data_IF_231010200046
#
_entry.id   IF_231010200046
#
_cell.length_a   1.000
_cell.length_b   1.000
_cell.length_c   1.000
_cell.angle_alpha   90.00
_cell.angle_beta   90.00
_cell.angle_gamma   90.00
#
_symmetry.space_group_name_H-M   'P 1'
#
loop_
_entity.id
_entity.type
_entity.pdbx_description
1 polymer ?
#
# COMPACT_ATOMS: atom_id res chain seq x y z
N UNK A 1 23.47 35.94 79.07
CA UNK A 1 24.93 35.89 78.26
C UNK A 1 25.19 34.51 78.85
N UNK A 2 25.35 33.36 77.84
CA UNK A 2 25.91 33.81 76.40
C UNK A 2 25.65 33.44 74.93
N UNK A 3 25.47 33.38 73.67
CA UNK A 3 25.55 32.89 72.43
C UNK A 3 24.61 32.35 71.65
N UNK A 4 23.86 33.50 71.43
CA UNK A 4 23.23 32.50 69.79
C UNK A 4 24.45 32.24 68.42
N UNK A 5 24.31 30.98 68.18
CA UNK A 5 25.04 30.47 66.90
C UNK A 5 24.03 30.79 66.37
N UNK A 6 23.73 30.90 64.74
CA UNK A 6 22.89 30.60 63.94
C UNK A 6 23.28 29.01 62.85
N UNK A 7 22.80 28.22 63.13
CA UNK A 7 22.89 27.59 62.12
C UNK A 7 22.17 27.07 61.09
N UNK A 8 22.15 27.39 59.92
CA UNK A 8 20.97 27.65 58.67
C UNK A 8 21.35 26.38 58.12
N UNK A 9 20.02 25.50 56.95
CA UNK A 9 20.22 24.51 56.06
C UNK A 9 20.85 23.57 56.78
N UNK A 10 20.18 22.17 56.34
CA UNK A 10 19.05 22.49 54.83
C UNK A 10 18.44 21.12 54.87
N UNK A 11 16.78 21.28 54.80
CA UNK A 11 15.91 20.38 55.02
C UNK A 11 15.96 18.99 53.92
N UNK A 12 16.41 18.34 53.87
CA UNK A 12 16.36 17.01 53.62
C UNK A 12 15.33 15.45 53.78
N UNK A 13 14.23 15.75 52.92
CA UNK A 13 13.56 14.73 53.79
C UNK A 13 13.35 13.56 52.82
N UNK A 14 13.97 12.62 53.45
CA UNK A 14 13.91 11.07 53.14
C UNK A 14 12.62 10.45 52.41
N UNK A 15 12.44 10.47 50.91
CA UNK A 15 11.11 9.38 50.94
C UNK A 15 11.39 8.55 49.30
N UNK A 16 11.31 7.38 50.08
CA UNK A 16 11.01 6.31 49.04
C UNK A 16 10.99 5.47 48.15
N UNK A 17 12.44 4.12 48.10
CA UNK A 17 12.51 2.90 47.30
C UNK A 17 11.30 2.76 46.78
N UNK A 18 10.86 2.88 45.77
CA UNK A 18 9.39 2.25 45.33
C UNK A 18 9.97 1.54 44.17
N UNK A 19 10.42 -0.14 44.91
CA UNK A 19 10.01 -1.49 44.28
C UNK A 19 8.70 -1.68 43.48
N UNK A 20 8.57 -0.83 42.06
CA UNK A 20 7.64 -1.07 41.38
C UNK A 20 7.85 -1.65 39.89
N UNK A 21 8.31 -2.98 39.97
CA UNK A 21 8.87 -3.74 38.87
C UNK A 21 7.51 -3.80 37.96
N UNK A 22 7.43 -2.86 37.08
CA UNK A 22 6.29 -3.03 35.75
C UNK A 22 6.69 -3.79 35.77
N UNK A 23 5.84 -4.75 35.84
CA UNK A 23 5.58 -6.21 35.27
C UNK A 23 4.64 -5.89 33.84
N UNK A 24 4.91 -5.41 32.87
CA UNK A 24 3.96 -5.65 31.92
C UNK A 24 3.65 -6.70 31.62
N UNK A 25 2.18 -7.15 31.82
CA UNK A 25 1.39 -8.07 31.31
C UNK A 25 1.86 -8.11 30.01
N UNK A 26 2.29 -9.63 29.63
CA UNK A 26 2.27 -9.73 28.47
C UNK A 26 0.96 -10.60 28.01
N UNK A 27 0.01 -9.42 27.23
CA UNK A 27 -1.05 -9.66 26.74
C UNK A 27 -0.96 -11.17 26.10
N UNK A 28 -1.64 -12.13 26.54
CA UNK A 28 -1.70 -13.26 26.15
C UNK A 28 -2.68 -13.73 24.84
N UNK A 29 -2.71 -12.55 23.94
CA UNK A 29 -3.72 -12.59 22.46
C UNK A 29 -2.44 -11.69 21.72
N UNK A 30 -1.16 -11.45 22.12
CA UNK A 30 -0.84 -11.19 20.74
C UNK A 30 -0.03 -11.97 19.50
N UNK A 31 -1.08 -12.75 19.11
CA UNK A 31 -0.95 -13.11 17.24
C UNK A 31 0.07 -12.19 17.16
N UNK A 32 1.07 -12.74 17.03
CA UNK A 32 2.01 -12.12 15.77
C UNK A 32 1.25 -12.55 14.54
N UNK A 33 0.77 -11.86 13.60
CA UNK A 33 0.39 -12.12 12.37
C UNK A 33 1.75 -11.52 11.85
N UNK A 34 2.60 -12.60 10.54
CA UNK A 34 3.36 -11.62 9.60
C UNK A 34 2.37 -11.07 8.89
N UNK A 35 3.55 -9.85 8.93
CA UNK A 35 3.09 -8.89 8.00
C UNK A 35 2.17 -9.03 6.42
N UNK A 36 1.47 -9.12 6.04
CA UNK A 36 0.95 -9.59 4.51
C UNK A 36 1.75 -8.96 3.43
N UNK A 37 2.17 -9.83 2.50
CA UNK A 37 3.59 -9.56 1.35
C UNK A 37 2.92 -9.87 0.38
N UNK A 38 2.04 -8.88 -0.59
CA UNK A 38 1.53 -9.34 -1.90
C UNK A 38 2.44 -10.05 -2.09
N UNK A 39 1.86 -11.05 -3.73
CA UNK A 39 2.78 -11.83 -4.40
C UNK A 39 3.52 -10.71 -5.78
N UNK A 40 4.77 -10.78 -5.82
CA UNK A 40 5.50 -10.15 -6.79
C UNK A 40 4.76 -9.67 -7.56
N UNK A 41 3.66 -10.43 -8.85
CA UNK A 41 2.91 -10.02 -9.70
C UNK A 41 1.31 -9.29 -9.54
N UNK A 42 1.20 -8.91 -8.12
CA UNK A 42 0.17 -8.16 -7.96
C UNK A 42 0.45 -6.60 -8.45
N UNK A 43 -0.96 -6.16 -8.99
CA UNK A 43 -0.82 -5.17 -9.71
C UNK A 43 -1.03 -4.21 -8.43
N UNK A 44 -0.11 -2.84 -8.35
CA UNK A 44 -0.64 -1.95 -7.70
C UNK A 44 -0.93 -0.69 -7.56
N UNK A 45 -0.80 -0.08 -8.97
CA UNK A 45 -1.19 0.95 -10.09
C UNK A 45 -1.72 0.91 -11.37
N UNK A 46 -2.23 1.25 -11.72
CA UNK A 46 -2.70 1.32 -12.81
C UNK A 46 -2.90 2.79 -13.27
N UNK A 47 -1.97 3.19 -14.56
CA UNK A 47 -2.20 4.39 -15.05
C UNK A 47 -2.40 4.56 -16.46
N UNK A 48 -2.93 5.81 -17.30
CA UNK A 48 -3.04 5.90 -18.35
C UNK A 48 -4.99 5.41 -19.30
N UNK A 49 -5.23 5.41 -20.12
CA UNK A 49 -6.16 4.84 -20.37
C UNK A 49 -5.73 3.76 -21.80
N UNK A 50 -7.12 3.47 -22.68
CA UNK A 50 -7.01 2.85 -23.77
C UNK A 50 -6.45 3.37 -25.31
N UNK A 51 -6.46 4.93 -24.84
CA UNK A 51 -6.02 5.69 -26.62
C UNK A 51 -5.20 6.22 -26.19
N UNK A 52 -4.59 6.12 -25.37
CA UNK A 52 -3.01 6.88 -25.19
C UNK A 52 -2.08 5.81 -24.48
N UNK A 53 -2.77 4.55 -23.81
CA UNK A 53 -2.02 3.04 -23.23
C UNK A 53 -2.10 3.43 -22.13
N UNK A 54 -2.05 2.31 -21.73
CA UNK A 54 -1.95 1.80 -19.86
C UNK A 54 -0.87 1.68 -19.50
N UNK A 55 -0.33 1.84 -18.41
CA UNK A 55 0.90 1.46 -17.36
C UNK A 55 0.57 0.78 -16.14
N UNK A 56 0.88 -0.77 -16.10
CA UNK A 56 0.73 -1.27 -15.15
C UNK A 56 1.78 -2.09 -14.36
N UNK A 57 1.96 -1.13 -12.96
CA UNK A 57 2.59 -1.64 -12.28
C UNK A 57 2.25 -2.43 -10.86
N UNK A 58 3.42 -3.46 -11.00
CA UNK A 58 3.13 -4.49 -9.87
C UNK A 58 4.19 -4.67 -8.82
N UNK A 59 3.64 -5.22 -7.39
CA UNK A 59 4.30 -5.31 -6.30
C UNK A 59 6.31 -5.27 -6.28
N UNK A 60 6.70 -6.13 -7.29
CA UNK A 60 8.03 -6.32 -7.71
C UNK A 60 8.87 -4.79 -8.39
N UNK A 61 7.74 -4.21 -8.64
CA UNK A 61 8.52 -2.92 -8.93
C UNK A 61 8.32 -2.67 -10.30
N UNK A 62 8.06 -4.04 -11.09
CA UNK A 62 8.01 -4.32 -12.74
C UNK A 62 6.73 -3.43 -13.36
N UNK A 63 6.88 -2.92 -14.63
CA UNK A 63 5.82 -2.38 -15.72
C UNK A 63 5.16 -3.15 -16.77
N UNK A 64 4.53 -3.30 -16.96
CA UNK A 64 4.07 -3.35 -17.93
C UNK A 64 2.99 -2.27 -19.04
N UNK A 65 3.08 -1.99 -19.90
CA UNK A 65 2.52 -1.33 -21.23
C UNK A 65 2.02 -2.06 -22.27
N UNK A 66 0.78 -2.39 -21.73
CA UNK A 66 -0.16 -3.48 -23.14
C UNK A 66 -0.06 -2.46 -24.33
N UNK A 67 -0.06 -2.77 -25.60
CA UNK A 67 -0.34 -1.80 -26.89
C UNK A 67 -1.86 -0.98 -26.15
N UNK A 68 -2.09 0.34 -27.21
CA UNK A 68 -3.12 1.05 -27.39
C UNK A 68 -4.26 0.50 -27.98
N UNK A 69 -5.22 0.59 -28.18
CA UNK A 69 -6.37 0.22 -28.85
C UNK A 69 -6.78 0.54 -30.30
N UNK A 70 -5.80 1.81 -30.84
CA UNK A 70 -5.41 2.06 -32.41
C UNK A 70 -4.58 0.63 -32.19
N UNK A 71 -3.41 0.64 -31.58
CA UNK A 71 -2.08 -0.68 -31.99
C UNK A 71 -3.25 -1.88 -32.58
N UNK A 72 -4.13 -2.37 -31.11
CA UNK A 72 -4.74 -3.91 -31.17
C UNK A 72 -5.71 -3.65 -31.87
N UNK A 73 -6.51 -2.44 -32.59
CA UNK A 73 -7.50 -2.56 -34.21
C UNK A 73 -6.78 -3.16 -34.57
N UNK A 74 -4.94 -2.27 -35.15
CA UNK A 74 -4.72 -2.90 -36.38
C UNK A 74 -4.26 -4.37 -36.54
N UNK A 75 -3.85 -4.78 -35.51
CA UNK A 75 -3.37 -5.92 -35.28
C UNK A 75 -5.18 -7.28 -35.26
N UNK A 76 -5.97 -6.83 -34.93
CA UNK A 76 -7.13 -7.31 -35.22
C UNK A 76 -7.59 -7.56 -36.56
N UNK A 77 -7.08 -6.50 -37.34
CA UNK A 77 -7.84 -6.22 -38.40
C UNK A 77 -6.78 -7.37 -39.30
N UNK A 78 -5.77 -7.79 -38.82
CA UNK A 78 -5.15 -8.82 -39.66
C UNK A 78 -5.31 -10.05 -39.94
N UNK A 79 -6.55 -10.35 -38.88
CA UNK A 79 -7.03 -11.99 -38.65
C UNK A 79 -7.87 -12.02 -40.01
N UNK A 80 -7.94 -12.78 -41.14
CA UNK A 80 -8.79 -13.19 -41.99
C UNK A 80 -10.17 -13.45 -42.10
N UNK A 81 -10.48 -14.41 -40.86
CA UNK A 81 -11.71 -14.30 -40.71
C UNK A 81 -12.77 -13.36 -39.76
N UNK A 82 -13.84 -13.18 -40.53
CA UNK A 82 -14.75 -11.57 -40.11
C UNK A 82 -14.97 -12.18 -38.36
N UNK A 83 -15.24 -13.01 -37.94
CA UNK A 83 -15.34 -13.91 -36.38
C UNK A 83 -14.15 -13.82 -35.95
N UNK A 84 -12.85 -13.86 -36.49
CA UNK A 84 -11.57 -13.54 -35.20
C UNK A 84 -11.93 -12.68 -35.04
N UNK A 85 -11.62 -11.22 -36.21
CA UNK A 85 -11.15 -10.04 -35.93
C UNK A 85 -12.71 -9.25 -34.51
N UNK A 86 -13.49 -10.12 -34.83
CA UNK A 86 -14.97 -9.54 -33.94
C UNK A 86 -14.32 -9.91 -32.93
N UNK A 87 -14.17 -11.70 -32.37
CA UNK A 87 -13.53 -11.79 -30.94
C UNK A 87 -12.29 -10.96 -30.50
N UNK A 88 -11.24 -11.09 -31.27
CA UNK A 88 -10.12 -10.15 -30.62
C UNK A 88 -10.20 -8.75 -30.66
N UNK A 89 -11.02 -7.98 -30.94
CA UNK A 89 -11.63 -6.82 -31.04
C UNK A 89 -12.73 -6.68 -29.33
N UNK A 90 -13.55 -7.62 -29.51
CA UNK A 90 -14.48 -7.58 -28.39
C UNK A 90 -13.65 -8.33 -26.69
N UNK A 91 -12.51 -9.07 -26.83
CA UNK A 91 -11.55 -9.65 -25.87
C UNK A 91 -10.73 -7.99 -25.46
N UNK A 92 -9.92 -7.53 -26.74
CA UNK A 92 -9.26 -6.64 -25.88
C UNK A 92 -9.77 -5.09 -25.12
N UNK A 93 -11.35 -4.73 -25.81
CA UNK A 93 -11.86 -3.63 -25.16
C UNK A 93 -12.78 -3.92 -24.07
N UNK A 94 -12.51 -5.71 -24.02
CA UNK A 94 -13.24 -6.25 -22.30
C UNK A 94 -12.39 -5.80 -21.37
N UNK A 95 -10.99 -5.97 -21.74
CA UNK A 95 -10.30 -6.03 -20.78
C UNK A 95 -9.48 -4.79 -20.86
N UNK A 96 -9.65 -3.86 -21.22
CA UNK A 96 -9.46 -2.54 -21.47
C UNK A 96 -10.87 -1.83 -20.16
N UNK A 97 -11.70 -2.02 -20.35
CA UNK A 97 -12.48 -1.95 -19.22
C UNK A 97 -12.59 -2.27 -18.36
N UNK A 98 -11.84 -3.62 -18.00
CA UNK A 98 -11.81 -4.21 -16.44
C UNK A 98 -10.08 -3.34 -15.99
N UNK A 99 -9.57 -3.03 -17.35
CA UNK A 99 -7.91 -2.09 -16.91
C UNK A 99 -8.31 -0.54 -16.16
N UNK A 100 -9.79 0.42 -16.69
CA UNK A 100 -10.26 1.23 -16.74
C UNK A 100 -10.61 1.12 -15.28
N UNK A 101 -11.43 -0.38 -14.90
CA UNK A 101 -11.88 -0.24 -13.55
C UNK A 101 -10.73 -0.25 -11.94
N UNK A 102 -10.09 -0.94 -12.74
CA UNK A 102 -9.24 -1.46 -11.56
C UNK A 102 -8.11 -0.13 -11.18
N UNK A 103 -7.40 0.96 -12.70
CA UNK A 103 -7.51 1.89 -12.08
C UNK A 103 -8.25 2.81 -11.32
N UNK A 104 -9.27 2.80 -11.09
CA UNK A 104 -10.32 3.92 -10.29
C UNK A 104 -10.21 2.87 -8.68
N UNK A 105 -10.53 1.41 -8.74
CA UNK A 105 -10.13 1.03 -7.24
C UNK A 105 -8.84 1.42 -6.87
N UNK A 106 -7.89 1.28 -7.75
CA UNK A 106 -6.17 1.49 -6.90
C UNK A 106 -6.12 3.05 -6.39
N UNK A 107 -6.92 4.15 -7.61
CA UNK A 107 -6.80 5.68 -7.01
C UNK A 107 -7.66 5.25 -5.75
N UNK A 108 -9.11 4.65 -5.41
CA UNK A 108 -9.59 4.79 -4.49
C UNK A 108 -8.38 4.66 -2.94
N UNK A 109 -8.07 3.40 -3.21
CA UNK A 109 -7.41 2.75 -2.01
C UNK A 109 -6.04 4.21 -1.83
N UNK A 110 -5.19 4.71 -2.49
CA UNK A 110 -4.21 5.33 -2.78
C UNK A 110 -4.58 6.73 -1.60
N UNK A 111 -5.52 7.48 -2.02
CA UNK A 111 -6.51 8.26 -1.86
C UNK A 111 -7.07 8.35 0.10
N UNK A 112 -6.64 6.88 0.06
CA UNK A 112 -6.75 6.60 1.94
C UNK A 112 -5.61 6.59 2.75
N UNK A 113 -4.59 6.82 2.15
CA UNK A 113 -3.51 7.08 2.99
C UNK A 113 -2.80 8.21 2.57
#
# INVERSE_FOLDING_TARGET
MPIFVRVLAAVLPVALLAAGGAATAADPAAVVTDPYVPPPDTIVLVEGDAANGFGIHRYDGSWEYPPTDSETIAECNEYDRRVRRIRCRVSTRTWYRALAGFKETTRYYRSLQ
#
